data_IF_767144089253
#
_entry.id   IF_767144089253
#
_cell.length_a   1.000
_cell.length_b   1.000
_cell.length_c   1.000
_cell.angle_alpha   90.00
_cell.angle_beta   90.00
_cell.angle_gamma   90.00
#
_symmetry.space_group_name_H-M   'P 1'
#
loop_
_entity.id
_entity.type
_entity.pdbx_description
1 polymer ?
#
# COMPACT_ATOMS: atom_id res chain seq x y z
N UNK A 1 52.65 -44.24 14.27
CA UNK A 1 51.70 -44.40 13.72
C UNK A 1 50.51 -43.23 14.80
N UNK A 2 49.26 -43.02 14.46
CA UNK A 2 48.33 -42.02 15.56
C UNK A 2 48.89 -40.44 14.42
N UNK A 3 49.04 -40.15 13.98
CA UNK A 3 48.57 -39.48 12.84
C UNK A 3 47.19 -39.97 12.52
N UNK A 4 45.80 -39.55 12.48
CA UNK A 4 44.71 -40.12 12.67
C UNK A 4 44.09 -40.51 13.93
N UNK A 5 43.54 -39.41 14.87
CA UNK A 5 42.58 -39.35 16.08
C UNK A 5 42.99 -38.45 16.52
N UNK A 6 42.34 -36.69 16.38
CA UNK A 6 40.86 -36.43 16.34
C UNK A 6 40.78 -34.84 15.92
N UNK A 7 40.96 -34.73 14.74
CA UNK A 7 40.45 -33.84 13.87
C UNK A 7 39.04 -34.55 13.43
N UNK A 8 38.25 -34.03 14.42
CA UNK A 8 36.96 -34.58 14.85
C UNK A 8 36.16 -33.25 15.79
N UNK A 9 36.99 -32.34 16.79
CA UNK A 9 36.47 -31.50 17.46
C UNK A 9 36.41 -29.96 16.36
N UNK A 10 36.18 -30.28 15.21
CA UNK A 10 36.45 -29.13 14.21
C UNK A 10 34.96 -29.11 13.37
N UNK A 11 33.70 -29.66 13.63
CA UNK A 11 32.12 -29.87 13.07
C UNK A 11 31.51 -30.28 13.48
N UNK A 12 31.14 -29.02 14.77
CA UNK A 12 29.69 -28.53 15.45
C UNK A 12 29.18 -27.60 14.31
N UNK A 13 28.19 -27.58 13.72
CA UNK A 13 27.34 -26.35 13.63
C UNK A 13 27.56 -25.38 13.95
N UNK A 14 28.02 -24.42 12.70
CA UNK A 14 27.41 -24.18 11.82
C UNK A 14 26.03 -23.22 11.95
N UNK A 15 26.27 -21.79 12.37
CA UNK A 15 24.87 -21.12 11.91
C UNK A 15 23.70 -21.55 12.88
N UNK A 16 23.52 -20.42 13.74
CA UNK A 16 22.26 -20.22 14.05
C UNK A 16 22.63 -18.71 13.12
N UNK A 17 21.97 -18.54 12.19
CA UNK A 17 21.98 -17.57 11.50
C UNK A 17 20.23 -17.25 11.86
N UNK A 18 20.30 -16.18 12.66
CA UNK A 18 18.62 -15.52 13.24
C UNK A 18 18.13 -15.40 12.35
N UNK A 19 16.96 -16.19 12.26
CA UNK A 19 15.64 -16.07 11.35
C UNK A 19 15.05 -14.87 11.95
N UNK A 20 15.82 -13.76 11.41
CA UNK A 20 14.90 -12.65 11.23
C UNK A 20 13.80 -12.97 10.14
N UNK A 21 12.74 -13.77 10.79
CA UNK A 21 11.48 -13.42 10.40
C UNK A 21 11.39 -11.64 10.30
N UNK A 22 11.44 -11.40 9.50
CA UNK A 22 10.99 -10.28 9.11
C UNK A 22 9.41 -10.75 8.75
N UNK A 23 8.52 -10.57 10.28
CA UNK A 23 7.18 -10.83 10.12
C UNK A 23 6.43 -9.89 9.31
N UNK A 24 6.39 -10.21 8.03
CA UNK A 24 5.80 -9.09 7.18
C UNK A 24 4.20 -8.92 7.68
N UNK A 25 4.52 -7.85 9.04
CA UNK A 25 3.14 -7.28 9.41
C UNK A 25 2.82 -6.50 8.41
N UNK A 26 1.67 -6.56 8.28
CA UNK A 26 0.48 -6.04 7.30
C UNK A 26 0.18 -5.42 8.02
N UNK A 27 0.83 -4.31 8.58
CA UNK A 27 0.05 -3.38 9.74
C UNK A 27 -1.66 -2.88 9.05
N UNK A 28 -2.32 -3.44 8.76
CA UNK A 28 -3.95 -2.98 8.31
C UNK A 28 -4.40 -3.46 9.86
N UNK A 29 -3.92 -3.69 10.66
CA UNK A 29 -4.64 -4.24 12.01
C UNK A 29 -5.78 -3.01 12.87
N UNK A 30 -7.19 -3.36 12.31
CA UNK A 30 -8.35 -2.73 13.32
C UNK A 30 -7.39 -2.62 14.39
N UNK A 31 -8.02 -1.49 14.76
CA UNK A 31 -7.51 -1.09 16.89
C UNK A 31 -7.87 -2.14 17.53
N UNK A 32 -7.21 -2.26 18.48
CA UNK A 32 -7.24 -3.27 19.86
C UNK A 32 -8.68 -2.73 20.43
N UNK A 33 -8.92 -1.11 20.18
CA UNK A 33 -10.06 -0.27 21.19
C UNK A 33 -10.50 0.72 20.55
N UNK A 34 -11.64 1.32 20.63
CA UNK A 34 -12.28 2.33 20.12
C UNK A 34 -11.22 3.99 20.27
N UNK A 35 -11.08 4.35 19.19
CA UNK A 35 -10.61 5.69 19.36
C UNK A 35 -11.11 6.83 19.41
N UNK A 36 -12.50 6.65 18.99
CA UNK A 36 -13.10 7.15 19.34
C UNK A 36 -14.85 6.62 19.52
N UNK A 37 -15.82 7.00 20.35
CA UNK A 37 -16.46 6.36 20.73
C UNK A 37 -17.91 6.60 19.64
N UNK A 38 -18.14 7.73 19.68
CA UNK A 38 -19.38 8.40 18.74
C UNK A 38 -18.49 8.89 17.42
N UNK A 39 -17.76 9.35 16.93
CA UNK A 39 -17.08 9.59 15.62
C UNK A 39 -16.30 8.17 14.86
N UNK A 40 -16.41 8.53 13.84
CA UNK A 40 -15.06 7.74 12.74
C UNK A 40 -13.85 8.04 12.71
N UNK A 41 -13.14 7.52 12.38
CA UNK A 41 -11.75 8.03 12.39
C UNK A 41 -11.46 7.41 11.17
N UNK A 42 -10.08 7.79 10.33
CA UNK A 42 -9.86 7.21 9.17
C UNK A 42 -8.68 5.86 9.58
N UNK A 43 -8.32 4.97 9.15
CA UNK A 43 -7.20 4.26 8.74
C UNK A 43 -6.04 4.76 7.62
N UNK A 44 -5.12 3.96 8.02
CA UNK A 44 -4.05 4.03 6.89
C UNK A 44 -4.14 4.39 5.79
N UNK A 45 -4.91 3.35 4.95
CA UNK A 45 -5.37 3.23 4.09
C UNK A 45 -6.91 4.41 3.77
N UNK A 46 -6.67 4.91 3.32
CA UNK A 46 -7.75 6.30 2.79
C UNK A 46 -9.00 5.85 2.16
N UNK A 47 -8.94 4.54 1.78
CA UNK A 47 -10.37 3.87 1.66
C UNK A 47 -11.40 3.26 2.73
N UNK A 48 -10.24 3.50 3.75
CA UNK A 48 -11.07 2.94 4.71
C UNK A 48 -11.15 3.47 6.28
N UNK A 49 -12.24 3.29 7.13
CA UNK A 49 -12.58 3.82 8.38
C UNK A 49 -12.95 3.19 9.39
N UNK A 50 -12.94 3.38 10.18
CA UNK A 50 -13.20 2.46 11.52
C UNK A 50 -14.56 3.54 12.21
N UNK A 51 -15.56 3.12 12.23
CA UNK A 51 -16.67 3.56 13.80
C UNK A 51 -16.92 2.75 14.97
N UNK A 52 -16.79 3.04 16.25
CA UNK A 52 -16.90 2.41 17.33
C UNK A 52 -18.40 1.40 17.33
N UNK A 53 -18.96 0.14 17.67
CA UNK A 53 -19.96 0.08 17.95
C UNK A 53 -19.97 -1.14 19.29
N UNK A 54 -20.58 -0.75 20.77
CA UNK A 54 -20.00 -1.61 21.63
C UNK A 54 -19.11 -1.79 22.24
N UNK A 55 -18.30 -0.69 22.09
CA UNK A 55 -16.68 -0.43 22.49
C UNK A 55 -15.61 -1.31 21.65
N UNK A 56 -16.26 -1.73 20.54
CA UNK A 56 -15.46 -2.73 19.35
C UNK A 56 -15.34 -2.05 18.23
N UNK A 57 -14.26 -1.67 17.87
CA UNK A 57 -13.42 -0.95 16.26
C UNK A 57 -14.04 -1.86 15.35
N UNK A 58 -14.83 -1.23 13.98
CA UNK A 58 -15.20 -1.99 13.11
C UNK A 58 -14.84 -1.34 11.66
N UNK A 59 -13.89 -1.72 11.10
CA UNK A 59 -13.31 -1.53 10.02
C UNK A 59 -14.77 -1.52 8.74
N UNK A 60 -14.89 -0.76 7.92
CA UNK A 60 -15.40 -0.53 6.77
C UNK A 60 -14.92 -0.05 5.75
N UNK A 61 -15.24 0.07 4.34
CA UNK A 61 -14.29 0.87 3.30
C UNK A 61 -14.85 1.48 2.21
N UNK A 62 -14.80 2.92 2.17
CA UNK A 62 -15.86 3.83 0.61
C UNK A 62 -15.51 2.65 -0.27
N UNK A 63 -16.92 3.29 -0.86
CA UNK A 63 -16.65 2.50 -2.65
C UNK A 63 -15.68 3.04 -3.37
N UNK A 64 -15.37 2.28 -4.20
CA UNK A 64 -14.22 2.51 -5.62
C UNK A 64 -14.40 3.88 -6.27
N UNK A 65 -13.39 5.03 -6.05
CA UNK A 65 -13.27 6.46 -6.04
C UNK A 65 -13.93 7.25 -5.56
N UNK A 66 -13.87 6.64 -4.11
CA UNK A 66 -13.92 7.65 -2.78
C UNK A 66 -13.60 7.55 -1.73
N UNK A 67 -13.07 8.63 -1.09
CA UNK A 67 -11.79 8.11 0.19
C UNK A 67 -12.15 8.60 1.36
N UNK A 68 -12.23 8.38 2.57
CA UNK A 68 -12.27 8.55 3.99
C UNK A 68 -11.98 10.33 4.15
N UNK A 69 -12.80 10.82 4.32
CA UNK A 69 -12.10 12.34 5.10
C UNK A 69 -12.77 12.72 6.41
N UNK A 70 -12.34 13.16 7.58
CA UNK A 70 -12.63 14.02 8.49
C UNK A 70 -12.06 14.80 8.47
N UNK A 71 -12.54 16.08 8.13
CA UNK A 71 -11.39 17.53 8.59
C UNK A 71 -12.81 18.81 9.22
N UNK A 72 -12.74 19.44 9.43
CA UNK A 72 -13.73 20.23 9.80
C UNK A 72 -14.52 20.92 9.15
N UNK A 73 -14.61 20.52 8.05
CA UNK A 73 -15.75 20.93 6.88
C UNK A 73 -16.40 19.56 6.59
N UNK A 74 -16.11 18.68 6.28
CA UNK A 74 -16.29 17.68 5.48
C UNK A 74 -15.72 16.23 6.06
N UNK A 75 -16.98 15.17 6.18
CA UNK A 75 -17.10 14.10 6.97
C UNK A 75 -17.69 13.00 6.37
N UNK A 76 -16.70 11.76 6.12
CA UNK A 76 -17.44 10.78 5.33
C UNK A 76 -16.69 10.00 4.49
N UNK A 77 -16.98 9.13 3.31
CA UNK A 77 -16.79 9.04 2.30
C UNK A 77 -16.87 10.50 1.41
N UNK A 78 -15.67 11.23 0.46
CA UNK A 78 -16.14 11.85 -0.15
C UNK A 78 -15.48 11.60 -1.99
N UNK A 79 -15.84 11.65 -2.90
CA UNK A 79 -15.68 11.34 -4.10
C UNK A 79 -14.16 12.00 -4.68
N UNK A 80 -13.21 11.16 -5.44
CA UNK A 80 -11.84 11.64 -5.82
C UNK A 80 -12.05 13.17 -6.04
N UNK A 81 -12.93 13.36 -6.72
CA UNK A 81 -12.70 15.10 -7.72
C UNK A 81 -13.36 16.06 -6.41
N UNK A 82 -13.33 15.62 -5.40
CA UNK A 82 -13.45 16.86 -4.36
C UNK A 82 -12.22 16.54 -3.20
N UNK A 83 -11.24 15.26 -3.36
CA UNK A 83 -10.27 15.46 -2.90
C UNK A 83 -9.13 15.91 -3.08
N UNK A 84 -7.96 16.68 -2.46
CA UNK A 84 -7.08 17.44 -3.22
C UNK A 84 -5.95 16.97 -4.17
N UNK A 85 -5.75 17.15 -4.96
CA UNK A 85 -5.78 16.23 -6.29
C UNK A 85 -4.05 15.75 -6.09
N UNK A 86 -3.26 16.53 -5.21
CA UNK A 86 -1.98 15.26 -4.65
C UNK A 86 -2.22 14.12 -4.40
N UNK A 87 -3.31 14.24 -3.43
CA UNK A 87 -3.68 12.89 -2.57
C UNK A 87 -4.34 11.69 -3.37
N UNK A 88 -4.97 12.07 -4.41
CA UNK A 88 -5.49 11.17 -5.39
C UNK A 88 -4.52 11.20 -6.78
N UNK A 89 -5.21 10.41 -8.50
CA UNK A 89 -4.90 10.63 -9.10
C UNK A 89 -5.62 11.08 -10.70
N UNK A 90 -6.00 12.18 -10.18
CA UNK A 90 -7.60 12.42 -11.13
C UNK A 90 -6.73 13.23 -12.28
N UNK A 91 -5.69 13.53 -12.29
CA UNK A 91 -4.68 14.03 -13.50
C UNK A 91 -4.00 12.74 -14.27
N UNK A 92 -3.88 12.04 -14.03
CA UNK A 92 -3.26 10.77 -14.98
C UNK A 92 -3.85 10.49 -15.89
N UNK A 93 -3.24 10.48 -17.01
CA UNK A 93 -3.76 9.29 -18.22
C UNK A 93 -3.35 8.38 -18.56
N UNK A 94 -4.30 7.57 -18.83
CA UNK A 94 -3.10 6.47 -19.56
C UNK A 94 -2.64 6.59 -21.33
N UNK A 95 -1.27 6.37 -21.01
CA UNK A 95 -0.77 6.76 -22.78
C UNK A 95 -0.78 5.49 -23.62
N UNK A 96 -0.42 5.79 -24.60
CA UNK A 96 -0.63 4.63 -25.60
C UNK A 96 0.77 3.45 -25.48
N UNK A 97 0.75 2.41 -25.88
CA UNK A 97 1.88 1.72 -25.49
C UNK A 97 3.10 1.66 -26.48
N UNK A 98 4.28 2.80 -26.53
CA UNK A 98 4.49 2.98 -27.01
C UNK A 98 5.90 3.80 -26.25
N UNK A 99 7.16 3.95 -26.76
CA UNK A 99 8.43 4.48 -26.34
C UNK A 99 8.59 4.06 -24.14
N UNK A 100 8.46 4.83 -23.75
CA UNK A 100 8.31 4.39 -21.91
C UNK A 100 7.35 3.63 -21.60
N UNK A 101 6.42 3.70 -21.93
CA UNK A 101 5.31 3.17 -21.23
C UNK A 101 5.50 1.64 -21.84
N UNK A 102 6.27 1.26 -22.43
CA UNK A 102 6.54 -0.44 -23.05
C UNK A 102 7.58 -0.62 -21.68
N UNK A 103 8.41 0.16 -21.42
CA UNK A 103 9.26 -0.01 -20.07
C UNK A 103 9.21 -0.11 -18.33
N UNK A 104 7.85 0.18 -18.55
CA UNK A 104 7.57 0.94 -17.25
C UNK A 104 5.92 1.09 -17.09
N UNK A 105 4.98 0.43 -15.74
CA UNK A 105 4.17 0.79 -15.43
C UNK A 105 3.74 1.80 -15.86
N UNK A 106 2.30 2.43 -16.07
CA UNK A 106 1.54 3.71 -16.09
C UNK A 106 0.44 3.73 -14.79
N UNK A 107 0.72 4.56 -14.30
CA UNK A 107 -0.56 5.31 -13.18
C UNK A 107 -2.18 4.90 -13.77
N UNK A 108 -2.79 4.29 -12.66
CA UNK A 108 -4.28 4.64 -12.38
C UNK A 108 -4.91 5.66 -11.90
N UNK A 109 -5.81 6.16 -12.46
CA UNK A 109 -6.94 6.97 -11.59
C UNK A 109 -7.53 5.91 -10.30
N UNK A 110 -7.41 5.30 -10.35
CA UNK A 110 -7.81 4.08 -9.58
C UNK A 110 -6.34 3.65 -8.56
N UNK A 111 -6.51 4.26 -7.42
CA UNK A 111 -4.77 4.43 -6.42
C UNK A 111 -4.00 2.80 -6.75
N UNK A 112 -5.23 1.85 -6.00
CA UNK A 112 -4.60 0.16 -6.02
C UNK A 112 -4.34 -0.57 -7.66
N UNK A 113 -4.59 0.66 -8.57
CA UNK A 113 -4.22 -0.22 -9.68
C UNK A 113 -3.38 0.33 -11.08
N UNK A 114 -2.89 0.00 -11.48
CA UNK A 114 -1.65 0.67 -12.58
C UNK A 114 -1.84 -0.28 -14.05
N UNK A 115 -1.18 0.07 -15.30
CA UNK A 115 -1.54 -0.27 -16.45
C UNK A 115 -0.65 -0.47 -16.44
N UNK A 116 -0.03 -1.84 -17.60
CA UNK A 116 1.01 -1.92 -18.36
C UNK A 116 0.57 -2.39 -20.12
N UNK A 117 1.57 -2.52 -20.80
CA UNK A 117 1.63 -2.52 -22.01
C UNK A 117 1.89 -3.72 -22.66
N UNK A 118 1.79 -4.53 -22.63
CA UNK A 118 2.30 -6.10 -23.55
C UNK A 118 3.08 -5.81 -24.65
N UNK A 119 3.05 -4.96 -25.58
CA UNK A 119 3.32 -4.90 -25.95
C UNK A 119 3.53 -4.31 -27.47
N UNK A 120 4.07 -3.12 -27.98
CA UNK A 120 3.99 -2.13 -28.61
C UNK A 120 2.93 -2.01 -29.79
N UNK A 121 1.69 -0.79 -29.53
CA UNK A 121 1.06 -0.32 -30.28
C UNK A 121 -0.19 -1.43 -30.11
N UNK A 122 -0.02 -2.20 -28.82
CA UNK A 122 -1.25 -2.66 -28.09
C UNK A 122 -1.92 -1.78 -27.10
N UNK A 123 -3.15 -2.21 -26.94
CA UNK A 123 -3.96 -1.55 -25.53
C UNK A 123 -3.48 -1.91 -24.35
N UNK A 124 -3.22 -0.94 -23.73
CA UNK A 124 -2.93 -0.69 -22.03
C UNK A 124 -3.64 -2.07 -21.25
N UNK A 125 -3.11 -2.78 -20.45
CA UNK A 125 -3.89 -3.98 -19.70
C UNK A 125 -4.04 -3.16 -18.33
N UNK A 126 -4.55 -3.20 -17.45
CA UNK A 126 -5.01 -2.72 -16.16
C UNK A 126 -4.51 -3.74 -15.42
N UNK A 127 -3.98 -3.64 -14.03
CA UNK A 127 -4.04 -4.70 -12.98
C UNK A 127 -4.07 -3.65 -11.55
N UNK A 128 -4.45 -4.58 -10.77
CA UNK A 128 -4.47 -4.21 -9.77
C UNK A 128 -2.86 -4.86 -8.29
N UNK A 129 -3.07 -3.94 -7.77
CA UNK A 129 -1.71 -4.56 -6.27
C UNK A 129 -2.33 -5.45 -5.84
N UNK A 130 -1.57 -6.08 -5.20
CA UNK A 130 -1.86 -7.22 -3.92
C UNK A 130 -2.07 -6.30 -2.44
N UNK A 131 -2.93 -7.18 -2.00
CA UNK A 131 -3.86 -6.28 -0.79
C UNK A 131 -3.36 -5.12 0.30
N UNK A 132 -4.28 -4.17 0.06
CA UNK A 132 -3.37 -3.18 1.35
C UNK A 132 -2.14 -2.33 0.30
N UNK A 133 -1.99 -2.71 -0.45
CA UNK A 133 -1.10 -1.85 -1.60
C UNK A 133 -1.71 -1.09 -2.40
N UNK A 134 -0.93 0.08 -2.62
CA UNK A 134 -1.24 1.20 -3.51
C UNK A 134 -0.26 1.53 -4.34
N UNK A 135 -0.07 1.54 -5.72
CA UNK A 135 0.48 1.73 -6.73
C UNK A 135 1.00 3.63 -6.56
N UNK A 136 2.79 3.59 -6.59
CA UNK A 136 3.13 4.31 -6.31
C UNK A 136 4.29 4.84 -7.72
N UNK A 137 4.16 5.80 -8.43
CA UNK A 137 5.25 6.44 -10.18
C UNK A 137 5.93 7.48 -9.58
N UNK A 138 6.53 7.91 -8.68
CA UNK A 138 6.89 9.26 -7.68
C UNK A 138 7.85 9.05 -6.99
N UNK A 139 9.02 10.39 -7.61
CA UNK A 139 10.35 10.37 -6.75
C UNK A 139 11.60 9.07 -6.40
N UNK A 140 11.46 8.61 -7.65
CA UNK A 140 12.13 7.31 -7.46
C UNK A 140 11.63 5.85 -6.86
N UNK A 141 9.89 6.48 -6.52
CA UNK A 141 9.21 4.98 -6.07
C UNK A 141 8.57 4.41 -7.73
N UNK A 142 8.53 3.26 -7.57
CA UNK A 142 7.99 2.41 -8.88
C UNK A 142 7.64 1.01 -8.26
N UNK A 143 5.89 1.34 -8.38
CA UNK A 143 5.50 -0.59 -7.80
C UNK A 143 4.11 -0.08 -6.80
N UNK A 144 4.04 -1.35 -6.41
CA UNK A 144 2.99 -1.34 -5.54
C UNK A 144 3.72 -0.67 -3.63
N UNK A 145 3.59 0.17 -3.22
CA UNK A 145 3.90 -0.12 -1.77
C UNK A 145 2.43 -0.11 -0.69
N UNK A 146 2.86 0.12 0.57
CA UNK A 146 1.91 0.77 1.60
C UNK A 146 1.11 1.74 1.59
N UNK A 147 0.05 2.31 2.18
CA UNK A 147 -0.56 3.32 2.22
C UNK A 147 -0.15 4.96 2.84
N UNK A 148 0.97 4.45 4.15
CA UNK A 148 1.94 5.47 4.27
C UNK A 148 3.03 5.70 3.45
N UNK A 149 3.70 4.99 2.79
CA UNK A 149 4.32 5.46 1.48
C UNK A 149 3.86 6.65 0.94
N UNK A 150 2.52 6.00 -0.14
CA UNK A 150 2.03 6.77 -0.76
C UNK A 150 1.71 8.26 0.19
N UNK A 151 1.24 8.07 0.87
CA UNK A 151 1.14 9.48 1.32
C UNK A 151 2.19 10.54 1.84
N UNK A 152 2.93 9.71 2.54
CA UNK A 152 3.92 10.58 2.35
C UNK A 152 4.76 11.17 1.26
N UNK A 153 5.14 10.15 -0.35
CA UNK A 153 5.44 10.68 -1.53
C UNK A 153 4.72 11.51 -1.83
N UNK A 154 3.50 11.48 -1.79
CA UNK A 154 2.23 12.16 -2.32
C UNK A 154 2.22 13.45 -1.49
N UNK A 155 2.57 13.85 -0.44
CA UNK A 155 2.65 14.81 0.53
C UNK A 155 0.87 15.13 1.35
N UNK A 156 0.38 13.89 1.43
CA UNK A 156 -0.57 13.57 2.06
C UNK A 156 -0.88 13.02 3.04
N UNK A 157 -0.34 13.71 4.24
CA UNK A 157 -0.19 12.96 5.66
C UNK A 157 -1.93 12.44 5.82
N UNK A 158 -2.19 11.34 6.83
CA UNK A 158 -3.19 10.73 7.50
C UNK A 158 -3.57 12.07 8.52
N UNK A 159 -4.63 12.29 8.50
CA UNK A 159 -5.29 12.92 9.75
C UNK A 159 -5.78 12.62 10.99
#
# INVERSE_FOLDING_TARGET
MLKVLSIFLGLLAFSCAASLYLDEVSTTTVPATCLFEDEMWGAEDMRKFYFCWDNVPIESECDVGYYFVKNATDYGCLPAKLMNPECVNLDVTVGPCTGNNLLQPQVSEVLTDFWLCPEEGADPVQLTCPENKVFVKQDGYLGCFDWQTYRSVRGCPAQ
#
